data_IF_600136267600
#
_entry.id   IF_600136267600
#
_cell.length_a   1.000
_cell.length_b   1.000
_cell.length_c   1.000
_cell.angle_alpha   90.00
_cell.angle_beta   90.00
_cell.angle_gamma   90.00
#
_symmetry.space_group_name_H-M   'P 1'
#
loop_
_entity.id
_entity.type
_entity.pdbx_description
1 polymer ?
#
# COMPACT_ATOMS: atom_id res chain seq x y z
N UNK A 1 -4.78 -20.76 7.49
CA UNK A 1 -4.89 -22.72 7.95
C UNK A 1 -3.14 -23.11 7.75
N UNK A 2 -2.60 -22.77 8.67
CA UNK A 2 -0.66 -23.06 8.66
C UNK A 2 -0.30 -24.07 8.99
N UNK A 3 -0.98 -25.40 9.70
CA UNK A 3 -0.37 -26.75 9.21
C UNK A 3 -1.05 -27.24 8.56
N UNK A 4 -2.02 -26.56 7.31
CA UNK A 4 -2.94 -26.89 5.97
C UNK A 4 -2.02 -26.43 4.89
N UNK A 5 -1.47 -25.63 5.53
CA UNK A 5 -0.40 -24.96 3.93
C UNK A 5 -1.89 -23.94 3.08
N UNK A 6 -2.91 -23.97 3.63
CA UNK A 6 -3.97 -22.91 2.98
C UNK A 6 -4.33 -21.79 3.43
N UNK A 7 -4.20 -20.63 2.37
CA UNK A 7 -4.32 -19.39 2.59
C UNK A 7 -5.57 -19.02 1.93
N UNK A 8 -6.52 -18.70 2.82
CA UNK A 8 -8.04 -17.74 2.96
C UNK A 8 -7.12 -16.57 2.50
N UNK A 9 -6.55 -15.77 1.32
CA UNK A 9 -6.99 -14.07 1.21
C UNK A 9 -8.28 -13.80 0.59
N UNK A 10 -8.56 -12.78 1.19
CA UNK A 10 -9.44 -11.85 0.87
C UNK A 10 -9.23 -10.82 0.07
N UNK A 11 -10.31 -10.53 -0.82
CA UNK A 11 -9.80 -9.84 -2.29
C UNK A 11 -9.23 -8.59 -1.81
N UNK A 12 -9.62 -7.82 -0.73
CA UNK A 12 -8.48 -6.89 -0.67
C UNK A 12 -6.70 -6.76 -0.35
N UNK A 13 -6.38 -7.80 -0.45
CA UNK A 13 -4.90 -8.00 -0.20
C UNK A 13 -4.53 -8.50 -1.51
N UNK A 14 -5.30 -9.74 -2.74
CA UNK A 14 -4.54 -10.35 -3.85
C UNK A 14 -5.59 -9.74 -4.74
N UNK A 15 -6.80 -8.97 -4.55
CA UNK A 15 -7.79 -8.78 -5.62
C UNK A 15 -8.58 -9.58 -5.83
N UNK A 16 -9.77 -9.46 -6.55
CA UNK A 16 -10.45 -10.77 -7.26
C UNK A 16 -9.35 -11.40 -8.19
N UNK A 17 -9.07 -10.65 -9.18
CA UNK A 17 -7.78 -11.45 -10.17
C UNK A 17 -6.35 -11.29 -9.36
N UNK A 18 -5.90 -12.57 -9.33
CA UNK A 18 -4.43 -12.59 -8.84
C UNK A 18 -3.98 -13.04 -9.96
N UNK A 19 -2.43 -12.42 -10.15
CA UNK A 19 -1.85 -10.42 -9.64
C UNK A 19 -2.67 -9.71 -10.11
N UNK A 20 -3.10 -8.50 -9.03
CA UNK A 20 -3.47 -7.53 -9.01
C UNK A 20 -3.00 -6.48 -8.18
N UNK A 21 -2.70 -5.43 -8.79
CA UNK A 21 -2.48 -3.87 -8.06
C UNK A 21 -3.42 -3.58 -7.10
N UNK A 22 -2.95 -3.55 -6.05
CA UNK A 22 -3.62 -3.37 -5.00
C UNK A 22 -4.50 -1.63 -4.72
N UNK A 23 -5.71 -1.95 -4.09
CA UNK A 23 -6.78 -0.58 -4.33
C UNK A 23 -6.64 -0.36 -2.82
N UNK A 24 -5.48 0.38 -2.60
CA UNK A 24 -5.05 1.03 -1.05
C UNK A 24 -6.29 2.09 -0.70
N UNK A 25 -7.06 3.16 -1.79
CA UNK A 25 -7.96 3.73 -1.74
C UNK A 25 -9.31 4.15 -2.41
N UNK A 26 -9.82 3.22 -2.18
CA UNK A 26 -11.25 2.69 -3.35
C UNK A 26 -11.88 4.85 -3.52
N UNK A 27 -11.92 4.55 -4.80
CA UNK A 27 -12.66 5.44 -5.33
C UNK A 27 -14.36 6.20 -4.27
N UNK A 28 -15.08 4.93 -3.30
CA UNK A 28 -16.53 5.08 -3.15
C UNK A 28 -15.66 5.81 -1.69
N UNK A 29 -14.34 6.34 -1.34
CA UNK A 29 -14.23 7.21 -0.08
C UNK A 29 -14.13 6.26 1.40
N UNK A 30 -13.74 4.85 1.42
CA UNK A 30 -13.76 3.97 2.63
C UNK A 30 -12.68 4.39 3.33
N UNK A 31 -12.17 3.52 4.58
CA UNK A 31 -10.86 4.05 5.21
C UNK A 31 -9.67 3.90 4.22
N UNK A 32 -8.49 4.94 3.57
CA UNK A 32 -7.27 4.31 3.15
C UNK A 32 -6.66 3.27 3.75
N UNK A 33 -5.85 2.01 3.08
CA UNK A 33 -5.08 1.19 3.51
C UNK A 33 -3.82 1.82 3.50
N UNK A 34 -3.16 1.40 4.13
CA UNK A 34 -1.36 2.51 4.36
C UNK A 34 -0.44 1.11 3.20
N UNK A 35 0.16 1.62 2.02
CA UNK A 35 0.82 1.14 1.79
C UNK A 35 1.83 0.36 2.31
N UNK A 36 2.64 0.67 3.20
CA UNK A 36 3.70 -0.39 4.53
C UNK A 36 3.07 -1.74 5.05
N UNK A 37 1.45 -0.79 5.53
CA UNK A 37 0.70 -2.29 6.04
C UNK A 37 0.03 -3.02 5.41
N UNK A 38 0.27 -2.62 3.89
CA UNK A 38 -0.32 -3.66 2.70
C UNK A 38 0.90 -4.81 2.72
N UNK A 39 2.23 -3.95 2.41
CA UNK A 39 3.33 -4.67 2.13
C UNK A 39 3.77 -5.92 3.19
N UNK A 40 3.83 -5.39 4.77
CA UNK A 40 3.80 -6.69 5.66
C UNK A 40 2.89 -7.51 5.50
N UNK A 41 1.51 -6.96 5.13
CA UNK A 41 0.71 -8.53 5.47
C UNK A 41 1.14 -9.46 3.72
N UNK A 42 1.83 -9.16 2.72
CA UNK A 42 2.24 -10.07 1.61
C UNK A 42 3.64 -10.65 2.32
N UNK A 43 4.39 -10.02 2.84
CA UNK A 43 5.69 -10.76 3.62
C UNK A 43 4.96 -11.52 4.79
N UNK A 44 3.96 -11.29 5.17
CA UNK A 44 3.37 -12.38 5.96
C UNK A 44 3.20 -13.78 5.30
N UNK A 45 2.47 -13.47 4.09
CA UNK A 45 1.95 -14.39 3.10
C UNK A 45 3.02 -15.22 2.60
N UNK A 46 4.05 -14.50 2.31
CA UNK A 46 5.20 -14.81 1.92
C UNK A 46 5.84 -16.20 2.72
N UNK A 47 6.17 -16.12 3.71
CA UNK A 47 6.88 -16.54 4.96
C UNK A 47 5.67 -17.86 5.55
N UNK A 48 4.71 -17.69 5.06
CA UNK A 48 4.01 -18.67 5.49
C UNK A 48 3.40 -19.75 4.40
N UNK A 49 4.54 -19.64 3.55
CA UNK A 49 4.98 -20.04 1.93
C UNK A 49 3.37 -21.36 2.05
N UNK A 50 2.54 -20.68 1.53
CA UNK A 50 1.22 -21.38 1.18
C UNK A 50 0.97 -22.47 -0.35
N UNK A 51 0.53 -23.67 0.04
CA UNK A 51 0.54 -24.76 -0.71
C UNK A 51 -0.82 -24.29 -1.76
N UNK A 52 -2.25 -23.96 -0.98
CA UNK A 52 -3.20 -23.74 -1.56
C UNK A 52 -3.24 -22.02 -1.37
N UNK A 53 -4.20 -21.30 -2.47
CA UNK A 53 -4.72 -20.13 -2.23
C UNK A 53 -5.91 -19.71 -2.60
N UNK A 54 -6.70 -19.43 -1.52
CA UNK A 54 -7.95 -19.65 -1.89
C UNK A 54 -8.34 -17.70 -2.02
N UNK A 55 -8.43 -17.40 -2.94
CA UNK A 55 -8.92 -15.95 -3.43
C UNK A 55 -10.13 -16.12 -3.21
N UNK A 56 -11.18 -14.94 -2.84
CA UNK A 56 -12.49 -15.10 -1.86
C UNK A 56 -13.55 -14.82 -3.06
N UNK A 57 -13.06 -14.52 -3.88
CA UNK A 57 -14.22 -14.51 -5.58
C UNK A 57 -13.85 -15.33 -6.53
N UNK A 58 -12.81 -15.84 -6.49
CA UNK A 58 -12.26 -16.85 -7.60
C UNK A 58 -11.86 -18.67 -7.53
N UNK A 59 -11.51 -19.03 -8.26
CA UNK A 59 -11.28 -20.87 -7.72
C UNK A 59 -9.79 -20.74 -7.41
N UNK A 60 -9.58 -22.01 -6.38
CA UNK A 60 -8.57 -21.71 -5.70
C UNK A 60 -7.30 -22.31 -6.35
N UNK A 61 -6.24 -21.75 -6.60
CA UNK A 61 -4.94 -21.95 -6.98
C UNK A 61 -4.13 -22.56 -5.64
N UNK A 62 -3.77 -23.93 -6.41
CA UNK A 62 -3.20 -25.57 -6.19
C UNK A 62 -1.60 -25.84 -6.12
N UNK A 63 -0.96 -24.33 -7.54
CA UNK A 63 0.58 -24.10 -7.43
C UNK A 63 0.90 -23.43 -6.96
N UNK A 64 1.70 -24.11 -5.69
CA UNK A 64 2.97 -23.40 -5.10
C UNK A 64 3.64 -22.34 -5.84
N UNK A 65 4.35 -22.68 -6.79
CA UNK A 65 5.51 -21.83 -7.22
C UNK A 65 4.56 -20.79 -7.87
N UNK A 66 3.38 -20.52 -8.71
CA UNK A 66 2.57 -19.94 -9.11
C UNK A 66 2.09 -18.85 -7.95
N UNK A 67 1.56 -19.49 -7.14
CA UNK A 67 1.26 -18.62 -5.79
C UNK A 67 2.58 -18.02 -5.21
N UNK A 68 3.47 -18.54 -5.05
CA UNK A 68 4.54 -17.64 -4.33
C UNK A 68 5.45 -16.64 -5.54
N UNK A 69 5.33 -16.83 -6.44
CA UNK A 69 5.45 -15.92 -8.17
C UNK A 69 4.48 -14.62 -7.85
N UNK A 70 3.31 -14.72 -7.79
CA UNK A 70 2.03 -14.02 -7.53
C UNK A 70 2.61 -13.03 -6.08
N UNK A 71 2.84 -13.32 -5.01
CA UNK A 71 2.70 -13.24 -3.73
C UNK A 71 4.10 -12.41 -4.10
N UNK A 72 5.06 -12.70 -4.21
CA UNK A 72 6.34 -11.99 -4.67
C UNK A 72 6.16 -10.77 -5.51
N UNK A 73 5.63 -11.19 -6.58
CA UNK A 73 5.33 -9.76 -7.61
C UNK A 73 4.08 -8.86 -6.74
N UNK A 74 3.09 -9.32 -5.75
CA UNK A 74 2.26 -8.07 -4.78
C UNK A 74 3.07 -7.49 -3.69
N UNK A 75 4.45 -7.98 -3.48
CA UNK A 75 5.10 -7.15 -2.91
C UNK A 75 6.00 -6.08 -3.73
N UNK A 76 7.17 -6.65 -4.54
CA UNK A 76 7.95 -5.95 -5.07
C UNK A 76 7.59 -4.87 -5.90
N UNK A 77 6.13 -5.17 -6.38
CA UNK A 77 5.89 -3.34 -7.48
C UNK A 77 5.48 -2.57 -6.35
N UNK A 78 4.57 -2.71 -5.41
CA UNK A 78 4.30 -1.77 -4.40
C UNK A 78 5.36 -1.30 -3.39
N UNK A 79 6.61 -2.02 -3.06
CA UNK A 79 7.43 -1.60 -2.37
C UNK A 79 8.59 -0.90 -3.49
N UNK A 80 8.44 -1.15 -4.70
CA UNK A 80 9.11 -0.12 -5.72
C UNK A 80 8.85 1.39 -6.05
N UNK A 81 7.11 1.48 -6.16
CA UNK A 81 6.67 2.68 -5.39
C UNK A 81 6.59 3.11 -4.41
N UNK A 82 6.88 2.40 -3.40
CA UNK A 82 6.66 2.98 -1.99
C UNK A 82 8.74 3.87 -2.36
N UNK A 83 9.76 3.46 -2.71
CA UNK A 83 10.64 3.72 -2.58
C UNK A 83 11.15 4.80 -3.89
N UNK A 84 10.16 4.73 -4.98
CA UNK A 84 10.62 5.58 -5.60
C UNK A 84 9.51 6.94 -5.36
N UNK A 85 8.30 6.80 -4.36
CA UNK A 85 7.89 8.02 -3.96
C UNK A 85 8.77 8.72 -2.90
N UNK A 86 9.77 8.19 -1.89
CA UNK A 86 10.56 8.43 -1.33
C UNK A 86 11.75 9.05 -2.04
N UNK A 87 11.91 8.62 -2.71
CA UNK A 87 13.02 9.03 -3.45
C UNK A 87 13.12 10.60 -4.71
N UNK A 88 11.86 10.59 -5.17
CA UNK A 88 11.19 11.88 -5.52
C UNK A 88 10.83 12.93 -5.08
N UNK A 89 10.15 12.48 -3.29
CA UNK A 89 9.73 13.88 -2.48
C UNK A 89 11.21 14.07 -1.79
N UNK A 90 11.88 13.27 -1.70
CA UNK A 90 13.66 13.69 -1.07
C UNK A 90 14.32 14.77 -2.53
N UNK A 91 13.72 14.48 -3.60
CA UNK A 91 14.63 15.40 -5.06
C UNK A 91 13.60 16.66 -5.03
N UNK A 92 12.17 17.01 -3.82
CA UNK A 92 11.23 17.88 -4.13
C UNK A 92 10.38 17.95 -5.29
N UNK A 93 10.30 17.05 -5.31
CA UNK A 93 8.85 16.73 -6.54
C UNK A 93 7.40 16.71 -5.86
N UNK A 94 6.96 17.44 -6.61
CA UNK A 94 5.43 17.59 -6.09
C UNK A 94 4.48 15.92 -6.04
N UNK A 95 2.96 15.83 -6.07
CA UNK A 95 2.54 14.46 -6.49
C UNK A 95 1.74 14.31 -7.28
N UNK A 96 1.81 15.34 -8.06
CA UNK A 96 1.43 15.00 -9.35
C UNK A 96 2.33 14.79 -10.27
N UNK A 97 3.93 15.64 -10.21
CA UNK A 97 4.93 14.88 -10.63
C UNK A 97 5.35 13.58 -10.37
N UNK A 98 5.14 13.16 -9.20
CA UNK A 98 5.41 11.71 -8.81
C UNK A 98 4.00 10.69 -9.52
N UNK A 99 2.55 10.92 -9.60
CA UNK A 99 2.00 10.44 -10.17
C UNK A 99 2.00 10.42 -11.94
N UNK A 100 3.19 11.31 -12.74
CA UNK A 100 2.72 11.07 -14.17
C UNK A 100 4.55 10.04 -14.33
N UNK A 101 5.47 10.42 -13.29
CA UNK A 101 6.98 9.92 -13.72
C UNK A 101 7.03 8.33 -13.18
N UNK A 102 6.65 7.69 -12.20
CA UNK A 102 6.45 6.94 -11.17
C UNK A 102 5.28 5.71 -12.35
N UNK A 103 6.44 4.57 -12.69
CA UNK A 103 6.15 3.78 -13.70
C UNK A 103 6.05 2.34 -12.92
N UNK A 104 5.85 1.10 -13.29
CA UNK A 104 6.49 -0.24 -13.11
C UNK A 104 7.44 -0.63 -14.47
N UNK A 105 8.84 -0.81 -13.40
CA UNK A 105 9.77 -1.23 -15.34
C UNK A 105 8.94 -2.90 -14.96
N UNK A 106 9.71 -2.97 -16.38
CA UNK A 106 8.67 -4.19 -17.08
C UNK A 106 8.52 -5.72 -16.75
N UNK A 107 9.79 -6.00 -15.34
CA UNK A 107 9.54 -7.63 -14.79
C UNK A 107 8.25 -7.32 -13.52
N UNK A 108 8.32 -5.87 -12.93
CA UNK A 108 6.99 -5.94 -11.84
C UNK A 108 5.93 -5.22 -12.53
N UNK A 109 5.35 -4.94 -14.14
CA UNK A 109 4.22 -4.67 -14.79
C UNK A 109 3.46 -5.99 -15.04
N UNK A 110 3.46 -7.09 -14.51
CA UNK A 110 2.60 -8.30 -14.58
C UNK A 110 1.55 -8.03 -14.00
N UNK A 111 0.58 -7.10 -13.33
CA UNK A 111 -0.36 -7.10 -12.33
C UNK A 111 -1.70 -5.86 -13.13
N UNK A 112 -2.28 -6.74 -13.11
CA UNK A 112 -3.79 -6.32 -13.31
C UNK A 112 -3.60 -4.68 -12.96
N UNK A 113 -4.19 -3.36 -13.29
CA UNK A 113 -4.25 -2.42 -12.61
C UNK A 113 -5.79 -1.43 -12.83
N UNK A 114 -6.77 -2.26 -13.14
CA UNK A 114 -8.34 -2.29 -13.43
C UNK A 114 -8.97 -1.94 -11.93
N UNK A 115 -8.69 -2.29 -10.96
CA UNK A 115 -8.94 -2.10 -9.65
C UNK A 115 -8.47 -0.77 -8.96
N UNK A 116 -6.94 -0.81 -8.85
CA UNK A 116 -6.09 -0.03 -8.14
C UNK A 116 -5.09 0.15 -9.91
N UNK A 117 -4.49 1.50 -9.52
CA UNK A 117 -3.56 2.17 -10.04
C UNK A 117 -2.17 2.46 -9.73
N UNK A 118 -0.85 2.61 -9.70
CA UNK A 118 0.17 2.98 -9.67
C UNK A 118 -0.08 4.18 -9.07
N UNK A 119 -0.64 5.72 -9.80
CA UNK A 119 -0.90 6.85 -9.42
C UNK A 119 -1.66 7.15 -8.59
N UNK A 120 -2.93 6.29 -8.35
CA UNK A 120 -3.35 6.33 -7.23
C UNK A 120 -3.09 6.41 -5.70
N UNK A 121 -2.38 5.05 -5.73
CA UNK A 121 -0.85 4.88 -4.92
C UNK A 121 -0.48 5.61 -4.43
N UNK A 122 0.77 6.14 -5.20
CA UNK A 122 1.30 7.56 -5.41
C UNK A 122 0.43 8.94 -4.35
N UNK A 123 -0.56 9.29 -4.77
CA UNK A 123 -1.50 10.22 -4.61
C UNK A 123 -1.77 9.79 -2.81
N UNK A 124 -2.47 8.94 -2.73
CA UNK A 124 -2.97 8.30 -1.32
C UNK A 124 -1.69 8.25 -0.08
N UNK A 125 -0.51 8.24 -0.64
CA UNK A 125 0.59 7.79 0.58
C UNK A 125 1.30 8.61 0.06
N UNK A 126 1.37 9.67 -0.64
CA UNK A 126 1.51 11.21 0.08
C UNK A 126 1.04 12.43 0.87
N UNK A 127 -0.29 11.83 0.15
CA UNK A 127 -1.79 12.55 1.06
C UNK A 127 -1.57 11.72 2.70
N UNK A 128 -1.59 10.95 3.12
CA UNK A 128 -0.91 10.44 4.43
C UNK A 128 -0.41 10.70 4.51
N UNK A 129 0.86 10.78 4.49
CA UNK A 129 2.34 11.50 5.05
C UNK A 129 2.42 12.99 5.40
N UNK A 130 1.10 13.58 4.29
CA UNK A 130 1.54 15.28 4.85
C UNK A 130 0.37 15.27 5.69
N UNK A 131 -0.67 14.33 5.66
CA UNK A 131 -1.33 14.46 6.84
C UNK A 131 -0.92 13.88 8.53
N UNK A 132 -0.46 12.71 8.75
CA UNK A 132 0.44 12.48 9.64
C UNK A 132 1.48 13.88 9.95
N UNK A 133 2.44 14.47 8.81
CA UNK A 133 3.38 15.39 9.67
C UNK A 133 2.36 16.81 10.27
N UNK A 134 1.41 16.83 9.21
CA UNK A 134 0.59 17.93 9.89
C UNK A 134 -0.09 18.11 11.11
N UNK A 135 -0.74 16.21 11.37
CA UNK A 135 -1.19 15.99 13.15
C UNK A 135 0.04 16.16 13.62
N UNK A 136 1.57 15.84 13.40
CA UNK A 136 2.49 16.01 14.52
C UNK A 136 2.75 17.62 14.63
N UNK A 137 3.07 18.36 13.61
CA UNK A 137 3.16 19.80 13.75
C UNK A 137 2.27 19.96 14.83
N UNK A 138 0.76 19.93 14.49
CA UNK A 138 -0.04 21.04 15.40
C UNK A 138 -0.47 20.19 16.80
N UNK A 139 0.09 19.11 16.86
CA UNK A 139 0.12 18.31 18.66
C UNK A 139 1.40 18.97 19.28
N UNK A 140 2.83 19.23 18.39
CA UNK A 140 3.49 19.87 19.00
C UNK A 140 3.30 20.72 19.68
N UNK A 141 3.08 21.82 19.14
CA UNK A 141 2.64 23.12 18.71
C UNK A 141 1.17 23.28 19.77
N UNK A 142 0.54 23.02 20.26
CA UNK A 142 -0.82 22.97 20.80
C UNK A 142 -0.22 23.48 22.24
N UNK A 143 0.63 22.79 22.46
CA UNK A 143 1.37 22.94 24.26
C UNK A 143 1.83 24.55 23.94
N UNK A 144 2.38 24.92 23.17
CA UNK A 144 3.08 26.08 22.84
C UNK A 144 1.86 27.05 22.75
N UNK A 145 1.05 26.63 22.04
CA UNK A 145 -0.37 27.66 22.09
C UNK A 145 -0.91 27.43 23.50
N UNK A 146 -1.14 26.32 24.26
CA UNK A 146 -2.16 26.90 25.37
C UNK A 146 -1.00 27.40 26.60
N UNK A 147 0.33 26.76 26.29
CA UNK A 147 1.23 27.93 27.05
C UNK A 147 1.43 29.62 26.24
N UNK A 148 1.11 29.96 25.60
CA UNK A 148 0.65 31.20 25.14
C UNK A 148 -0.25 31.84 25.12
N UNK A 149 -1.46 30.73 25.47
CA UNK A 149 -2.79 32.11 25.75
C UNK A 149 -2.97 32.30 27.26
N UNK A 150 -2.38 30.95 28.21
CA UNK A 150 -2.08 31.31 29.56
C UNK A 150 -0.97 32.44 29.80
N UNK A 151 0.32 32.71 28.95
CA UNK A 151 1.06 34.10 29.10
C UNK A 151 0.13 35.35 29.14
N UNK A 152 -0.93 35.01 27.26
CA UNK A 152 -1.02 36.57 27.12
C UNK A 152 -2.47 36.84 27.40
N UNK A 153 -3.29 35.89 28.41
CA UNK A 153 -4.50 36.08 29.49
C UNK A 153 -6.00 35.96 27.75
N UNK A 154 -5.85 35.17 27.05
CA UNK A 154 -7.20 34.54 26.12
C UNK A 154 -6.63 33.20 26.06
#
# INVERSE_FOLDING_TARGET
MPKEKILFAGGGSVGPEIPMWPNLGTVRADRNRILTEYIDTINTMIELEPQFLLPGQDEPITDKDQIMKNLVLLRDAPQYVHDEIWKGLSAGKDVYELMREIKLPKHLSYLSQQHGRVEWTVRETVSQAGAWSAYRYIRANSILIDHMKFILGW
#
